data_IF_624721208081
#
_entry.id   IF_624721208081
#
_cell.length_a   1.000
_cell.length_b   1.000
_cell.length_c   1.000
_cell.angle_alpha   90.00
_cell.angle_beta   90.00
_cell.angle_gamma   90.00
#
_symmetry.space_group_name_H-M   'P 1'
#
loop_
_entity.id
_entity.type
_entity.pdbx_description
1 polymer ?
#
# COMPACT_ATOMS: atom_id res chain seq x y z
N UNK A 1 10.28 -1.46 -25.60
CA UNK A 1 9.94 -0.21 -25.02
C UNK A 1 10.20 -0.06 -23.63
N UNK A 2 10.91 0.83 -23.68
CA UNK A 2 10.87 1.12 -22.08
C UNK A 2 9.44 2.25 -21.89
N UNK A 3 8.64 1.68 -20.85
CA UNK A 3 7.38 2.20 -20.29
C UNK A 3 7.79 3.21 -19.70
N UNK A 4 7.42 4.44 -19.87
CA UNK A 4 8.02 5.63 -19.57
C UNK A 4 6.62 5.86 -18.22
N UNK A 5 7.35 5.67 -17.32
CA UNK A 5 6.58 5.37 -15.29
C UNK A 5 5.60 7.15 -15.34
N UNK A 6 4.93 7.13 -15.57
CA UNK A 6 4.45 8.57 -15.08
C UNK A 6 4.21 9.04 -13.98
N UNK A 7 4.92 10.40 -13.54
CA UNK A 7 5.45 10.82 -12.24
C UNK A 7 4.30 10.83 -11.50
N UNK A 8 3.99 10.10 -10.13
CA UNK A 8 3.16 10.43 -9.21
C UNK A 8 2.48 11.44 -9.07
N UNK A 9 1.34 12.16 -8.96
CA UNK A 9 1.41 13.93 -8.46
C UNK A 9 1.05 13.65 -7.19
N UNK A 10 1.17 15.33 -6.56
CA UNK A 10 1.85 15.91 -5.68
C UNK A 10 0.14 15.12 -4.52
N UNK A 11 -1.14 15.06 -5.28
CA UNK A 11 -2.39 14.78 -4.69
C UNK A 11 -2.48 13.27 -4.33
N UNK A 12 -1.86 12.68 -5.50
CA UNK A 12 -1.47 11.30 -5.53
C UNK A 12 -0.64 10.60 -4.08
N UNK A 13 0.48 11.54 -3.87
CA UNK A 13 1.46 10.80 -3.15
C UNK A 13 0.36 11.57 -1.73
N UNK A 14 -0.59 12.80 -1.50
CA UNK A 14 -0.78 13.08 -0.09
C UNK A 14 -1.85 12.13 0.05
N UNK A 15 -2.53 11.21 -0.82
CA UNK A 15 -3.42 10.16 -0.73
C UNK A 15 -2.96 9.45 -0.34
N UNK A 16 -1.42 8.89 -0.83
CA UNK A 16 -1.04 7.50 -0.11
C UNK A 16 -0.76 7.83 1.46
N UNK A 17 -0.14 8.88 1.73
CA UNK A 17 0.39 9.25 3.18
C UNK A 17 -1.05 9.23 4.17
N UNK A 18 -2.33 9.40 3.38
CA UNK A 18 -2.98 9.60 4.20
C UNK A 18 -3.87 8.75 4.96
N UNK A 19 -3.33 7.29 3.30
CA UNK A 19 -4.01 5.37 3.70
C UNK A 19 -3.14 4.59 4.40
N UNK A 20 -1.77 5.28 3.92
CA UNK A 20 -0.95 4.65 5.20
C UNK A 20 -0.95 5.23 7.36
N UNK A 21 -1.18 6.54 7.01
CA UNK A 21 -1.61 6.91 8.45
C UNK A 21 -2.97 6.37 8.69
N UNK A 22 -4.08 5.95 8.33
CA UNK A 22 -5.15 5.41 8.08
C UNK A 22 -5.05 4.07 9.04
N UNK A 23 -4.17 3.33 8.06
CA UNK A 23 -4.36 1.99 7.99
C UNK A 23 -2.87 1.94 9.90
N UNK A 24 -2.48 2.14 9.70
CA UNK A 24 -1.55 2.54 10.86
C UNK A 24 -1.70 2.36 12.36
N UNK A 25 -2.35 3.77 12.08
CA UNK A 25 -2.93 5.04 13.36
C UNK A 25 -4.35 3.61 13.56
N UNK A 26 -5.12 4.42 12.86
CA UNK A 26 -6.45 3.53 13.02
C UNK A 26 -6.95 1.96 13.22
N UNK A 27 -6.32 1.64 11.94
CA UNK A 27 -6.65 0.05 11.83
C UNK A 27 -5.51 -1.07 12.45
N UNK A 28 -4.36 -0.04 13.13
CA UNK A 28 -3.17 -0.99 14.19
C UNK A 28 -3.15 -2.53 13.09
N UNK A 29 -2.72 -2.06 11.58
CA UNK A 29 -2.40 -2.69 10.74
C UNK A 29 -1.30 -3.67 11.27
N UNK A 30 -1.01 -5.04 10.80
CA UNK A 30 0.63 -5.61 10.85
C UNK A 30 1.12 -5.04 9.88
N UNK A 31 2.79 -5.18 9.95
CA UNK A 31 3.68 -4.84 8.72
C UNK A 31 3.70 -5.35 7.80
N UNK A 32 3.19 -6.72 7.64
CA UNK A 32 3.13 -7.49 6.54
C UNK A 32 2.06 -7.16 6.08
N UNK A 33 0.66 -7.10 6.61
CA UNK A 33 -0.40 -6.43 5.89
C UNK A 33 -0.50 -4.86 5.17
N UNK A 34 0.05 -4.01 6.02
CA UNK A 34 0.84 -2.60 5.38
C UNK A 34 1.72 -2.96 4.28
N UNK A 35 2.62 -3.97 3.99
CA UNK A 35 3.72 -4.13 2.66
C UNK A 35 2.37 -4.39 1.78
N UNK A 36 1.54 -5.22 2.21
CA UNK A 36 0.21 -6.26 0.93
C UNK A 36 -0.16 -4.88 0.43
N UNK A 37 -0.91 -4.03 1.37
CA UNK A 37 -1.28 -2.70 0.86
C UNK A 37 -0.78 -1.83 0.04
N UNK A 38 0.56 -1.75 0.01
CA UNK A 38 1.52 -0.61 -0.01
C UNK A 38 1.82 -1.35 -1.96
N UNK A 39 1.78 -2.39 -1.97
CA UNK A 39 2.09 -3.19 -3.32
C UNK A 39 0.68 -2.95 -4.05
N UNK A 40 -0.36 -3.00 -3.41
CA UNK A 40 -1.57 -2.67 -4.38
C UNK A 40 -1.53 -1.32 -4.97
N UNK A 41 -1.41 0.03 -4.32
CA UNK A 41 -1.59 1.28 -4.32
C UNK A 41 -0.59 1.36 -5.19
N UNK A 42 0.53 0.48 -5.57
CA UNK A 42 1.77 1.19 -6.44
C UNK A 42 1.45 0.82 -7.76
N UNK A 43 0.84 -0.69 -7.48
CA UNK A 43 0.45 -1.38 -8.73
C UNK A 43 -0.70 -0.36 -9.69
N UNK A 44 -1.91 -0.42 -8.66
CA UNK A 44 -2.75 0.77 -9.13
C UNK A 44 -2.33 1.57 -10.32
N UNK A 45 -0.88 2.49 -9.81
CA UNK A 45 -0.60 3.31 -10.34
C UNK A 45 0.39 3.45 -11.46
N UNK A 46 0.57 1.83 -11.61
CA UNK A 46 1.14 1.11 -12.63
C UNK A 46 2.93 1.48 -12.58
N UNK A 47 3.12 1.31 -11.25
CA UNK A 47 4.36 1.26 -10.36
C UNK A 47 4.35 -0.03 -9.84
N UNK A 48 5.52 -0.69 -10.64
CA UNK A 48 6.16 -2.52 -11.05
C UNK A 48 6.80 -2.61 -9.31
N UNK A 49 6.48 -3.44 -8.91
CA UNK A 49 6.30 -4.21 -7.25
C UNK A 49 6.39 -5.57 -7.62
N UNK A 50 7.02 -6.54 -6.71
CA UNK A 50 7.58 -7.75 -6.39
C UNK A 50 6.01 -8.40 -6.30
N UNK A 51 5.52 -9.13 -6.08
CA UNK A 51 4.28 -9.90 -5.98
C UNK A 51 4.93 -10.28 -4.40
N UNK A 52 3.49 -9.57 -3.36
CA UNK A 52 3.48 -9.57 -2.23
C UNK A 52 2.15 -10.52 -1.79
N UNK A 53 1.91 -11.77 -1.13
CA UNK A 53 0.35 -12.85 -1.30
C UNK A 53 -0.47 -11.87 -0.45
N UNK A 54 -1.28 -11.95 -0.68
CA UNK A 54 -2.72 -11.40 0.52
C UNK A 54 -2.60 -11.76 1.62
N UNK A 55 -2.40 -11.06 2.87
CA UNK A 55 -2.67 -11.99 3.80
C UNK A 55 -4.00 -12.35 4.32
N UNK A 56 -3.81 -13.12 5.26
CA UNK A 56 -5.57 -13.66 5.47
C UNK A 56 -6.02 -12.43 6.08
N UNK A 57 -7.63 -12.20 6.18
CA UNK A 57 -8.19 -10.81 7.09
C UNK A 57 -8.60 -10.74 8.60
N UNK A 58 -7.88 -11.94 8.96
CA UNK A 58 -7.25 -12.13 10.92
C UNK A 58 -6.28 -11.84 10.87
N UNK A 59 -5.18 -11.79 10.01
CA UNK A 59 -3.62 -11.70 10.01
C UNK A 59 -3.31 -9.98 9.78
N UNK A 60 -4.85 -9.04 9.52
CA UNK A 60 -4.49 -7.99 9.21
C UNK A 60 -4.08 -6.95 10.14
N UNK A 61 -4.86 -7.70 11.29
CA UNK A 61 -4.77 -6.63 12.48
C UNK A 61 -3.86 -7.26 13.44
N UNK A 62 -3.04 -6.51 13.92
CA UNK A 62 -2.49 -6.67 15.40
C UNK A 62 -3.02 -7.00 16.44
N UNK A 63 -2.82 -8.69 16.70
CA UNK A 63 -4.43 -8.98 18.34
C UNK A 63 -3.35 -8.22 19.20
N UNK A 64 -3.85 -7.19 19.91
CA UNK A 64 -3.55 -6.44 21.17
C UNK A 64 -3.83 -7.76 22.46
#
# INVERSE_FOLDING_TARGET
MFKRIKPISKASLEGIVYQIRYLTGEKNVTDEALVWHLQRILSEKGIPVDYIPSPKPWEWKKRI
#
